data_IF_206608903395
#
_entry.id   IF_206608903395
#
_cell.length_a   1.000
_cell.length_b   1.000
_cell.length_c   1.000
_cell.angle_alpha   90.00
_cell.angle_beta   90.00
_cell.angle_gamma   90.00
#
_symmetry.space_group_name_H-M   'P 1'
#
loop_
_entity.id
_entity.type
_entity.pdbx_description
1 polymer ?
#
# COMPACT_ATOMS: atom_id res chain seq x y z
N UNK A 1 1.34 37.54 41.97
CA UNK A 1 -0.37 37.42 42.06
C UNK A 1 -0.87 38.09 40.72
N UNK A 2 -2.07 37.74 40.25
CA UNK A 2 -2.65 38.32 38.61
C UNK A 2 -4.10 38.61 39.42
N UNK A 3 -4.69 39.73 38.48
CA UNK A 3 -6.02 40.08 38.50
C UNK A 3 -6.16 40.33 37.25
N UNK A 4 -7.60 40.11 36.94
CA UNK A 4 -8.57 40.21 35.82
C UNK A 4 -8.78 42.10 35.92
N UNK A 5 -8.80 43.14 34.64
CA UNK A 5 -9.09 44.68 35.04
C UNK A 5 -9.47 44.99 33.62
N UNK A 6 -10.30 44.29 32.86
CA UNK A 6 -10.88 44.37 31.44
C UNK A 6 -11.75 45.08 31.57
N UNK A 7 -12.07 46.31 31.02
CA UNK A 7 -13.06 46.82 30.68
C UNK A 7 -14.88 45.63 30.41
N UNK A 8 -14.53 45.00 29.75
CA UNK A 8 -15.73 44.19 29.06
C UNK A 8 -15.14 43.17 28.17
N UNK A 9 -16.21 42.09 28.21
CA UNK A 9 -16.08 40.49 27.25
C UNK A 9 -14.77 40.61 26.14
N UNK A 10 -14.75 42.21 25.59
CA UNK A 10 -13.98 42.08 24.29
C UNK A 10 -12.42 42.82 24.99
N UNK A 11 -11.98 42.66 25.82
CA UNK A 11 -10.56 43.23 26.65
C UNK A 11 -10.34 42.10 27.16
N UNK A 12 -9.26 42.12 27.32
CA UNK A 12 -7.95 40.80 27.83
C UNK A 12 -7.02 41.24 28.89
N UNK A 13 -7.26 42.43 29.40
CA UNK A 13 -6.21 43.36 30.12
C UNK A 13 -6.07 42.73 31.34
N UNK A 14 -4.93 42.34 31.79
CA UNK A 14 -4.53 41.84 32.89
C UNK A 14 -3.30 42.52 33.54
N UNK A 15 -3.49 42.79 35.26
CA UNK A 15 -2.47 42.82 35.96
C UNK A 15 -1.88 42.39 36.89
N UNK A 16 -0.07 41.88 36.31
CA UNK A 16 0.55 41.00 37.57
C UNK A 16 2.04 41.54 38.41
N UNK A 17 1.73 41.25 39.39
CA UNK A 17 2.74 41.78 40.47
C UNK A 17 4.18 40.51 40.85
N UNK A 18 5.17 41.23 40.92
CA UNK A 18 6.49 40.17 40.93
C UNK A 18 7.18 40.72 41.76
N UNK A 19 7.62 39.76 43.53
CA UNK A 19 8.42 40.41 44.37
C UNK A 19 10.09 40.35 43.28
N UNK A 20 10.92 41.53 43.91
CA UNK A 20 12.64 41.10 43.79
C UNK A 20 13.12 41.64 44.64
N UNK A 21 13.87 41.30 45.63
CA UNK A 21 14.79 41.63 46.92
C UNK A 21 14.05 42.92 47.47
N UNK A 22 12.84 42.43 47.72
CA UNK A 22 11.93 43.38 48.92
C UNK A 22 11.03 44.67 48.02
N UNK A 23 11.16 44.35 46.56
CA UNK A 23 10.56 45.41 45.76
C UNK A 23 9.44 44.78 44.91
N UNK A 24 8.59 46.10 44.25
CA UNK A 24 7.41 45.09 43.19
C UNK A 24 8.12 45.53 42.47
N UNK A 25 7.32 44.79 41.01
CA UNK A 25 7.05 44.62 40.12
C UNK A 25 5.81 44.54 39.41
N UNK A 26 5.35 45.86 38.96
CA UNK A 26 3.22 45.63 38.72
C UNK A 26 3.77 45.49 36.44
N UNK A 27 3.27 44.63 35.85
CA UNK A 27 2.89 44.61 34.80
C UNK A 27 1.93 44.45 34.02
N UNK A 28 1.38 45.18 33.20
CA UNK A 28 0.26 45.31 32.66
C UNK A 28 -0.09 44.81 31.28
N UNK A 29 -1.07 43.96 31.21
CA UNK A 29 -0.66 42.85 29.90
C UNK A 29 -2.15 42.74 28.94
N UNK A 30 -1.91 42.59 27.84
CA UNK A 30 -3.25 42.03 27.31
C UNK A 30 -3.79 42.96 26.16
N UNK A 31 -4.68 42.43 25.91
CA UNK A 31 -5.23 43.25 24.36
C UNK A 31 -6.92 43.97 24.44
N UNK A 32 -6.69 45.63 24.69
CA UNK A 32 -8.56 46.38 24.95
C UNK A 32 -8.22 47.38 26.12
N UNK A 33 -9.16 47.66 26.64
CA UNK A 33 -9.32 48.77 27.50
C UNK A 33 -9.31 47.95 29.01
N UNK A 34 -8.47 48.41 29.70
CA UNK A 34 -8.80 48.94 31.56
C UNK A 34 -9.87 49.27 31.96
N UNK A 35 -10.31 48.86 32.91
CA UNK A 35 -11.71 49.05 33.46
C UNK A 35 -11.66 50.23 34.20
N UNK A 36 -12.47 51.17 34.80
CA UNK A 36 -12.37 52.15 35.26
C UNK A 36 -12.37 52.00 36.86
N UNK A 37 -11.49 52.17 37.38
CA UNK A 37 -11.21 52.34 39.12
C UNK A 37 -11.83 53.94 39.02
N UNK A 38 -13.07 53.69 40.50
CA UNK A 38 -13.58 55.12 40.72
C UNK A 38 -12.77 55.63 42.23
N UNK A 39 -12.44 54.79 43.06
CA UNK A 39 -11.36 54.86 44.00
C UNK A 39 -10.19 54.52 44.14
N UNK A 40 -9.29 54.87 44.89
CA UNK A 40 -7.64 53.71 45.48
C UNK A 40 -8.11 52.83 46.17
N UNK A 41 -9.24 52.55 46.90
CA UNK A 41 -9.24 50.84 47.15
C UNK A 41 -10.15 50.08 46.47
N UNK A 42 -10.60 50.49 45.48
CA UNK A 42 -11.02 49.60 43.94
C UNK A 42 -9.60 49.11 43.20
N UNK A 43 -8.61 49.58 43.41
CA UNK A 43 -6.84 49.30 42.82
C UNK A 43 -6.42 47.50 43.54
N UNK A 44 -6.53 46.84 42.43
CA UNK A 44 -5.98 45.59 43.01
C UNK A 44 -4.93 45.38 43.74
N UNK A 45 -4.34 46.28 43.12
CA UNK A 45 -2.86 46.34 43.70
C UNK A 45 -2.29 47.36 44.64
N UNK A 46 -3.44 47.54 45.71
CA UNK A 46 -3.66 48.46 46.49
C UNK A 46 -2.35 48.10 47.80
N UNK A 47 -2.64 47.12 48.30
CA UNK A 47 -1.76 47.16 49.57
C UNK A 47 -0.43 46.46 49.11
N UNK A 48 -0.04 46.69 48.03
CA UNK A 48 1.12 46.43 47.05
C UNK A 48 1.84 47.85 47.22
N UNK A 49 1.19 48.93 46.40
CA UNK A 49 1.19 50.10 45.89
C UNK A 49 2.79 50.76 46.84
N UNK A 50 2.89 50.99 47.89
CA UNK A 50 4.01 51.70 48.48
C UNK A 50 5.19 51.23 47.89
N UNK A 51 5.50 49.72 47.77
CA UNK A 51 6.50 48.59 47.69
C UNK A 51 6.89 48.88 45.91
N UNK A 52 5.89 49.12 45.01
CA UNK A 52 5.82 48.92 43.62
C UNK A 52 6.83 50.50 43.31
N UNK A 53 7.82 49.71 42.66
CA UNK A 53 9.07 50.61 42.33
C UNK A 53 9.21 50.28 40.46
N UNK A 54 8.68 49.71 39.77
CA UNK A 54 8.44 49.94 38.56
C UNK A 54 7.20 48.74 37.73
N UNK A 55 6.75 49.97 36.89
CA UNK A 55 5.64 49.07 36.22
C UNK A 55 5.68 49.41 34.82
N UNK A 56 5.62 48.03 34.15
CA UNK A 56 5.67 47.59 33.04
C UNK A 56 4.15 47.24 31.67
N UNK A 57 3.97 48.82 30.73
CA UNK A 57 2.56 48.56 30.57
C UNK A 57 3.28 47.97 29.29
N UNK A 58 2.32 46.98 28.81
CA UNK A 58 2.53 46.24 27.80
C UNK A 58 2.10 46.64 26.50
N UNK A 59 2.33 46.21 24.66
CA UNK A 59 1.31 45.93 23.34
C UNK A 59 0.34 45.75 24.14
N UNK A 60 -0.83 46.43 23.21
CA UNK A 60 -1.95 45.99 23.40
C UNK A 60 -2.99 47.02 24.49
N UNK A 61 -2.33 47.07 25.30
CA UNK A 61 -3.26 48.09 26.55
C UNK A 61 -3.63 49.10 26.04
N UNK A 62 -4.65 49.71 25.88
CA UNK A 62 -5.27 50.59 24.79
C UNK A 62 -5.54 52.12 25.69
N UNK A 63 -5.90 52.03 27.59
CA UNK A 63 -6.25 53.57 28.68
C UNK A 63 -5.37 52.68 29.63
N UNK A 64 -5.08 53.52 30.51
CA UNK A 64 -4.86 53.34 32.05
C UNK A 64 -6.47 53.98 32.61
N UNK A 65 -6.20 53.59 34.02
CA UNK A 65 -7.75 54.23 34.79
C UNK A 65 -6.36 55.25 35.88
N UNK A 66 -7.69 56.26 36.08
CA UNK A 66 -7.30 57.77 37.24
C UNK A 66 -6.04 57.25 37.87
N UNK A 67 -7.07 56.07 38.85
CA UNK A 67 -6.11 55.47 40.15
C UNK A 67 -5.12 54.70 39.76
N UNK A 68 -4.55 54.09 38.70
CA UNK A 68 -4.21 52.58 38.42
C UNK A 68 -2.85 53.08 39.95
N UNK A 69 -1.93 53.96 39.74
CA UNK A 69 -1.17 54.48 40.46
C UNK A 69 -1.06 55.32 41.88
N UNK A 70 -2.42 55.29 42.26
CA UNK A 70 -2.32 55.94 43.60
C UNK A 70 -2.00 55.00 44.75
N UNK A 71 -0.97 56.16 44.98
CA UNK A 71 -0.08 55.44 46.71
C UNK A 71 0.74 54.70 46.31
N UNK A 72 1.39 54.81 44.89
CA UNK A 72 2.85 54.09 44.38
C UNK A 72 4.09 55.30 44.75
N UNK A 73 4.05 55.83 45.64
CA UNK A 73 5.45 56.51 46.54
C UNK A 73 6.77 56.33 45.79
N UNK A 74 7.02 55.07 45.90
CA UNK A 74 8.08 54.76 45.25
C UNK A 74 8.71 54.43 44.06
N UNK A 75 7.67 54.68 43.27
CA UNK A 75 6.98 54.47 41.73
C UNK A 75 8.61 55.32 40.99
N UNK A 76 9.69 54.90 40.73
CA UNK A 76 10.48 55.25 39.76
C UNK A 76 10.79 55.33 38.29
N UNK A 77 10.03 53.87 37.95
CA UNK A 77 9.93 53.64 36.79
C UNK A 77 8.82 52.88 35.97
N UNK A 78 8.57 53.68 34.74
CA UNK A 78 6.63 52.96 34.07
C UNK A 78 7.56 53.03 32.67
N UNK A 79 7.26 51.97 31.96
CA UNK A 79 7.33 51.18 30.67
C UNK A 79 6.09 51.61 29.78
N UNK A 80 5.84 52.55 28.71
CA UNK A 80 4.35 52.27 27.89
C UNK A 80 4.91 51.89 26.52
N UNK A 81 4.66 50.79 26.14
CA UNK A 81 5.49 49.83 25.28
C UNK A 81 4.45 50.34 24.16
N UNK A 82 2.69 50.69 24.01
CA UNK A 82 1.60 50.87 23.51
C UNK A 82 1.79 52.17 22.67
N UNK A 83 1.58 52.83 22.03
CA UNK A 83 2.10 53.79 21.43
C UNK A 83 0.96 54.87 20.91
N UNK A 84 -0.01 54.44 21.11
CA UNK A 84 -1.16 54.85 20.85
C UNK A 84 -2.00 54.57 22.46
N UNK A 85 -1.02 54.72 23.33
CA UNK A 85 -2.26 54.14 24.71
C UNK A 85 -2.89 56.24 24.99
N UNK A 86 -4.78 55.52 25.32
CA UNK A 86 -4.93 56.85 26.17
C UNK A 86 -4.84 57.16 27.48
N UNK A 87 -3.83 58.15 27.12
CA UNK A 87 -4.05 58.85 28.66
C UNK A 87 -4.55 60.18 28.89
N UNK A 88 -5.38 60.96 29.78
CA UNK A 88 -6.18 61.59 30.52
C UNK A 88 -5.31 62.47 30.86
N UNK A 89 -4.83 63.61 29.54
CA UNK A 89 -3.89 64.57 30.65
C UNK A 89 -4.66 65.97 31.29
N UNK A 90 -6.06 66.08 31.52
CA UNK A 90 -6.29 66.78 32.91
C UNK A 90 -6.16 65.72 34.16
N UNK A 91 -5.62 64.85 34.64
CA UNK A 91 -5.16 64.18 35.52
C UNK A 91 -3.58 63.63 35.84
N UNK A 92 -3.29 63.68 36.86
CA UNK A 92 -2.38 62.79 36.87
C UNK A 92 -2.37 61.73 37.40
N UNK A 93 -2.25 60.23 36.12
CA UNK A 93 -2.63 59.40 36.12
C UNK A 93 -1.00 58.59 36.60
N UNK A 94 0.19 59.02 35.99
CA UNK A 94 1.35 58.71 36.38
C UNK A 94 1.93 60.21 37.36
N UNK A 95 2.66 59.53 38.52
CA UNK A 95 2.97 60.31 39.26
C UNK A 95 4.48 61.14 38.80
N UNK A 96 4.70 62.73 39.22
CA UNK A 96 5.66 63.29 38.29
C UNK A 96 7.14 63.26 39.29
N UNK A 97 7.46 62.30 39.60
CA UNK A 97 8.91 61.69 40.25
C UNK A 97 9.43 60.63 39.69
N UNK A 98 8.36 59.77 38.60
CA UNK A 98 8.72 58.65 37.95
C UNK A 98 9.10 58.97 36.68
N UNK A 99 10.17 58.05 36.13
CA UNK A 99 10.94 58.00 34.56
C UNK A 99 10.12 57.32 33.78
N UNK A 100 9.66 57.71 32.69
CA UNK A 100 9.40 57.66 32.00
C UNK A 100 9.63 57.00 30.47
N UNK A 101 9.99 55.40 30.28
CA UNK A 101 10.19 55.00 29.09
C UNK A 101 8.82 54.88 28.33
N UNK A 102 8.61 55.42 27.10
CA UNK A 102 7.94 55.15 25.91
C UNK A 102 8.66 55.62 24.30
N UNK A 103 7.75 55.21 23.30
CA UNK A 103 8.48 55.55 21.81
C UNK A 103 7.92 56.97 21.43
N UNK A 104 8.82 57.37 20.81
CA UNK A 104 9.33 58.69 20.20
C UNK A 104 7.63 59.19 19.86
N UNK A 105 6.92 60.33 19.93
CA UNK A 105 5.90 60.96 19.31
C UNK A 105 4.74 59.34 19.41
N UNK A 106 4.84 58.77 20.61
CA UNK A 106 3.82 58.23 21.03
C UNK A 106 2.86 58.88 22.07
N UNK A 107 1.61 58.36 22.47
CA UNK A 107 0.58 59.56 22.92
C UNK A 107 1.04 59.80 24.69
N UNK A 108 1.91 58.76 25.36
CA UNK A 108 2.76 59.00 26.36
C UNK A 108 4.06 59.89 26.21
N UNK A 109 4.56 59.73 24.58
CA UNK A 109 5.76 61.08 24.44
C UNK A 109 4.70 62.05 24.78
N UNK A 110 3.63 62.48 24.11
CA UNK A 110 3.09 64.09 24.07
C UNK A 110 2.67 64.00 26.09
N UNK A 111 2.20 63.16 26.36
CA UNK A 111 1.82 63.57 27.58
C UNK A 111 2.84 63.71 28.44
N UNK A 112 4.29 63.29 28.84
CA UNK A 112 5.23 63.84 29.01
C UNK A 112 5.75 64.77 28.47
N UNK A 113 5.94 64.82 27.94
CA UNK A 113 6.76 66.16 27.18
C UNK A 113 5.74 67.79 27.51
N UNK A 114 4.63 67.79 27.51
CA UNK A 114 3.79 68.58 27.65
C UNK A 114 4.00 68.84 29.47
N UNK A 115 4.05 67.76 30.11
CA UNK A 115 3.94 67.99 31.94
C UNK A 115 5.46 68.15 32.19
N UNK A 116 6.44 66.86 32.11
CA UNK A 116 7.69 66.89 32.62
C UNK A 116 8.80 66.37 31.56
N UNK A 117 8.96 67.07 30.48
CA UNK A 117 10.19 66.98 29.72
C UNK A 117 11.66 66.10 29.58
N UNK A 118 11.72 66.25 31.39
CA UNK A 118 13.27 65.51 31.68
C UNK A 118 12.88 64.47 32.46
N UNK A 119 12.16 64.17 32.28
CA UNK A 119 11.64 62.65 32.51
C UNK A 119 11.15 61.52 31.56
N UNK A 120 11.33 62.00 30.40
CA UNK A 120 11.12 61.06 29.10
C UNK A 120 12.03 60.43 29.02
N UNK A 121 12.42 59.13 28.67
CA UNK A 121 13.38 58.08 28.16
C UNK A 121 12.73 57.64 26.68
N UNK A 122 13.45 57.37 25.29
CA UNK A 122 12.80 56.76 24.44
C UNK A 122 13.17 55.26 24.30
N UNK A 123 11.69 54.94 24.22
CA UNK A 123 12.23 53.05 24.10
C UNK A 123 12.42 53.16 22.04
N UNK A 124 13.59 52.67 22.40
CA UNK A 124 14.34 52.73 20.58
C UNK A 124 13.95 50.96 19.97
N UNK A 125 13.45 51.49 19.15
CA UNK A 125 13.63 50.08 17.97
C UNK A 125 14.68 50.40 17.62
N UNK A 126 15.31 49.07 16.92
CA UNK A 126 16.13 48.89 16.04
C UNK A 126 15.69 48.23 15.23
N UNK A 127 16.31 48.35 13.87
CA UNK A 127 16.39 47.71 12.85
C UNK A 127 18.02 47.90 11.80
N UNK A 128 18.46 46.54 11.94
CA UNK A 128 20.03 46.24 10.82
C UNK A 128 21.10 47.13 11.76
N UNK A 129 20.80 47.61 13.63
CA UNK A 129 21.54 48.32 14.19
C UNK A 129 21.34 50.20 14.41
N UNK A 130 20.49 50.08 13.76
CA UNK A 130 19.78 51.51 13.27
C UNK A 130 18.76 51.80 14.07
N UNK A 131 18.64 52.83 14.97
CA UNK A 131 17.18 53.31 15.51
C UNK A 131 16.46 53.66 14.50
N UNK A 132 14.90 53.00 14.52
CA UNK A 132 13.91 53.56 13.26
C UNK A 132 13.25 55.00 14.14
N UNK A 133 13.44 55.10 15.11
CA UNK A 133 12.83 56.70 15.37
C UNK A 133 13.43 57.39 15.59
N UNK A 134 14.85 57.70 16.06
CA UNK A 134 16.00 58.72 16.18
C UNK A 134 16.91 58.69 15.04
N UNK A 135 17.11 57.69 14.58
CA UNK A 135 18.37 57.36 13.18
C UNK A 135 19.52 57.64 14.08
N UNK A 136 19.66 56.95 15.50
CA UNK A 136 20.98 56.71 15.85
C UNK A 136 21.54 55.17 15.44
N UNK A 137 22.81 55.42 14.98
CA UNK A 137 22.93 53.79 14.51
C UNK A 137 24.32 53.74 15.97
N UNK A 138 23.85 52.28 16.26
CA UNK A 138 24.32 51.65 17.12
C UNK A 138 26.20 51.38 16.56
N UNK A 139 26.50 52.50 17.11
CA UNK A 139 28.32 52.21 16.47
C UNK A 139 28.86 51.04 17.41
N UNK A 140 28.37 50.87 18.82
CA UNK A 140 29.42 50.15 19.50
C UNK A 140 28.40 49.11 20.00
N UNK A 141 28.47 47.79 20.05
CA UNK A 141 28.09 46.70 19.82
C UNK A 141 28.62 46.07 21.43
N UNK A 142 27.85 46.27 22.46
CA UNK A 142 27.97 45.18 23.80
C UNK A 142 26.91 44.65 24.19
N UNK A 143 27.39 43.70 24.88
CA UNK A 143 26.90 42.71 25.91
C UNK A 143 25.94 41.74 25.09
N UNK A 144 25.47 40.66 25.80
CA UNK A 144 24.74 39.35 25.10
C UNK A 144 25.84 38.02 24.93
N UNK A 145 25.24 37.14 25.39
CA UNK A 145 26.30 35.89 25.41
C UNK A 145 26.10 35.22 24.28
N UNK A 146 27.16 34.60 23.64
CA UNK A 146 26.59 33.76 22.31
C UNK A 146 27.04 32.05 22.99
N UNK A 147 26.05 31.11 22.18
CA UNK A 147 26.14 30.15 22.15
C UNK A 147 26.64 29.44 21.13
N UNK A 148 26.54 27.92 21.38
CA UNK A 148 26.67 27.19 19.56
C UNK A 148 25.75 27.09 18.97
N UNK A 149 24.57 27.01 19.39
CA UNK A 149 23.39 27.93 18.26
C UNK A 149 22.70 29.40 17.73
N UNK A 150 22.89 29.72 18.85
CA UNK A 150 22.57 31.28 18.56
C UNK A 150 23.89 32.27 18.86
N UNK A 151 23.98 33.43 18.21
CA UNK A 151 25.69 34.59 18.08
C UNK A 151 24.73 34.89 19.23
N UNK A 152 25.63 36.35 20.20
CA UNK A 152 25.57 37.12 20.88
C UNK A 152 25.24 38.56 20.49
N UNK A 153 23.83 38.86 20.83
CA UNK A 153 23.42 40.17 20.50
C UNK A 153 23.52 41.29 21.52
N UNK A 154 23.83 42.47 20.81
CA UNK A 154 23.91 43.96 21.15
C UNK A 154 22.56 44.45 22.56
N UNK A 155 23.04 44.28 23.45
CA UNK A 155 21.81 44.45 24.37
C UNK A 155 21.51 45.97 24.48
N UNK A 156 21.38 46.58 23.27
CA UNK A 156 20.88 47.85 23.13
C UNK A 156 20.47 47.95 21.61
N UNK A 157 20.71 47.38 20.37
CA UNK A 157 19.86 47.21 19.49
C UNK A 157 19.30 45.68 19.41
N UNK A 158 19.89 44.62 19.41
CA UNK A 158 19.42 43.24 19.51
C UNK A 158 20.15 42.66 18.07
N UNK A 159 21.15 43.58 17.36
CA UNK A 159 21.53 43.05 16.22
C UNK A 159 22.83 42.07 16.50
N UNK A 160 22.89 41.00 16.16
CA UNK A 160 23.39 39.83 16.56
C UNK A 160 25.30 40.21 15.69
N UNK A 161 26.08 40.22 16.54
CA UNK A 161 27.46 40.81 16.44
C UNK A 161 28.36 39.88 16.84
N UNK A 162 28.14 38.81 17.56
CA UNK A 162 29.19 38.17 18.16
C UNK A 162 28.63 36.79 17.45
N UNK A 163 29.11 36.21 16.28
CA UNK A 163 29.17 34.74 15.87
C UNK A 163 28.66 33.88 16.96
N UNK A 164 27.75 32.72 16.82
CA UNK A 164 27.45 31.32 17.12
C UNK A 164 28.96 30.71 17.90
N UNK A 165 29.51 30.79 18.86
CA UNK A 165 30.24 29.30 19.02
C UNK A 165 30.52 28.06 18.99
N UNK A 166 31.57 27.75 18.18
CA UNK A 166 31.82 26.80 17.93
C UNK A 166 31.33 25.11 18.83
N UNK A 167 30.91 24.18 18.36
CA UNK A 167 30.16 22.98 18.64
C UNK A 167 31.74 22.63 19.81
N UNK A 168 31.28 22.16 21.12
CA UNK A 168 32.31 21.52 22.09
C UNK A 168 31.52 19.94 21.79
N UNK A 169 32.12 19.36 21.19
CA UNK A 169 31.51 17.50 21.07
C UNK A 169 32.37 17.04 21.70
N UNK A 170 31.67 16.18 22.12
CA UNK A 170 31.53 14.69 23.13
C UNK A 170 33.06 13.78 22.55
N UNK A 171 33.53 13.08 23.10
CA UNK A 171 33.98 11.48 23.03
C UNK A 171 33.20 10.85 21.96
N UNK A 172 33.72 10.40 20.92
CA UNK A 172 33.27 9.00 20.11
C UNK A 172 32.22 8.52 20.91
N UNK A 173 31.20 8.91 20.95
CA UNK A 173 29.89 7.61 21.03
C UNK A 173 29.84 5.96 20.23
N UNK A 174 30.32 5.38 20.59
CA UNK A 174 30.28 3.70 19.64
C UNK A 174 28.95 2.88 19.08
N UNK A 175 28.95 3.21 18.37
CA UNK A 175 27.91 2.31 17.24
C UNK A 175 26.93 1.20 18.22
N UNK A 176 26.07 1.38 18.06
CA UNK A 176 24.68 0.52 18.32
C UNK A 176 24.16 -0.17 17.70
N UNK A 177 24.72 -1.58 18.03
CA UNK A 177 24.04 -2.70 16.75
C UNK A 177 22.45 -2.84 16.44
N UNK A 178 22.19 -2.73 15.55
CA UNK A 178 21.10 -2.51 15.10
C UNK A 178 20.17 -4.32 15.16
N UNK A 179 18.97 -4.64 15.68
CA UNK A 179 18.17 -5.45 15.93
C UNK A 179 16.87 -5.63 14.90
N UNK A 180 16.14 -6.99 15.22
CA UNK A 180 14.79 -6.88 14.26
C UNK A 180 13.90 -5.62 14.31
N UNK A 181 14.03 -5.36 15.61
CA UNK A 181 12.38 -4.53 16.23
C UNK A 181 13.37 -2.89 16.61
N UNK A 182 14.52 -2.91 16.69
CA UNK A 182 15.04 -1.58 17.06
C UNK A 182 16.47 -1.39 16.21
N UNK A 183 16.07 -0.30 15.54
CA UNK A 183 17.36 0.43 15.01
C UNK A 183 18.42 0.19 15.63
N UNK A 184 19.55 -0.07 14.94
CA UNK A 184 20.96 0.30 15.85
C UNK A 184 21.43 1.93 15.12
N UNK A 185 21.99 2.56 15.58
CA UNK A 185 22.63 3.72 15.10
C UNK A 185 24.29 3.81 14.93
N UNK A 186 24.72 3.97 14.44
CA UNK A 186 25.99 4.41 13.99
C UNK A 186 27.05 5.14 15.16
N UNK A 187 28.12 5.15 14.55
CA UNK A 187 29.09 5.75 15.60
C UNK A 187 28.76 7.69 15.35
N UNK A 188 29.02 8.11 16.21
CA UNK A 188 28.44 9.77 16.05
C UNK A 188 29.29 10.44 17.18
N UNK A 189 29.31 11.52 17.10
CA UNK A 189 29.66 13.11 18.58
C UNK A 189 28.44 13.46 18.87
N UNK A 190 27.82 13.88 20.17
CA UNK A 190 27.38 15.14 20.21
C UNK A 190 27.70 15.82 20.86
N UNK A 191 27.19 17.44 20.15
CA UNK A 191 27.46 18.59 21.48
C UNK A 191 27.15 18.60 22.84
N UNK A 192 28.08 19.04 23.72
CA UNK A 192 27.72 18.97 25.15
C UNK A 192 27.14 19.56 25.80
N UNK A 193 26.86 20.97 24.65
CA UNK A 193 25.98 22.09 25.26
C UNK A 193 24.91 22.19 24.29
N UNK A 194 24.64 21.38 23.28
CA UNK A 194 23.26 21.91 22.67
C UNK A 194 22.46 20.28 22.49
N UNK A 195 23.27 19.40 22.80
CA UNK A 195 23.04 18.00 22.33
C UNK A 195 22.40 17.29 20.90
N UNK A 196 22.68 18.07 19.99
CA UNK A 196 23.00 18.01 18.45
C UNK A 196 24.22 17.24 17.98
N UNK A 197 23.32 16.48 17.44
CA UNK A 197 24.62 14.80 17.04
C UNK A 197 24.97 15.19 15.56
N UNK A 198 26.44 14.72 15.65
CA UNK A 198 27.35 14.95 14.65
C UNK A 198 28.22 13.71 14.21
N UNK A 199 27.88 13.71 12.80
CA UNK A 199 28.61 12.66 12.21
C UNK A 199 30.54 12.59 12.54
N UNK A 200 30.78 11.69 11.90
CA UNK A 200 32.58 11.43 11.89
C UNK A 200 33.06 12.41 11.44
N UNK A 201 32.69 13.04 10.48
CA UNK A 201 34.08 14.45 10.53
C UNK A 201 32.89 15.38 10.64
N UNK A 202 32.37 15.80 11.59
CA UNK A 202 31.70 16.64 12.66
C UNK A 202 31.03 17.44 11.62
N UNK A 203 30.25 17.11 10.78
CA UNK A 203 29.05 17.63 10.32
C UNK A 203 27.84 17.19 11.25
N UNK A 204 26.47 18.65 11.05
CA UNK A 204 25.67 18.18 11.83
C UNK A 204 24.71 17.12 11.29
N UNK A 205 24.34 15.88 12.06
CA UNK A 205 23.41 15.03 11.89
C UNK A 205 22.19 14.82 12.40
N UNK A 206 21.61 13.71 11.96
CA UNK A 206 20.31 13.78 12.47
C UNK A 206 20.31 11.94 13.00
N UNK A 207 19.25 11.57 13.89
CA UNK A 207 19.15 10.27 14.31
C UNK A 207 18.83 9.28 13.09
N UNK A 208 17.99 9.70 12.38
CA UNK A 208 17.47 9.37 11.07
C UNK A 208 18.92 8.82 10.32
N UNK A 209 20.08 9.61 9.57
CA UNK A 209 21.18 9.59 9.29
C UNK A 209 21.82 9.02 9.63
N UNK A 210 21.68 8.94 10.91
CA UNK A 210 22.79 7.82 11.80
C UNK A 210 22.18 6.58 12.40
N UNK A 211 21.29 6.09 11.50
CA UNK A 211 19.85 4.89 11.59
C UNK A 211 20.55 3.80 10.71
N UNK A 212 21.28 2.78 11.54
CA UNK A 212 21.51 1.60 10.91
C UNK A 212 20.06 0.91 10.36
N UNK A 213 20.61 -0.03 8.97
CA UNK A 213 19.56 -0.95 8.60
C UNK A 213 18.83 -2.01 9.75
N UNK A 214 17.80 -2.65 10.01
CA UNK A 214 17.03 -3.34 10.71
C UNK A 214 18.18 -4.56 10.34
N UNK A 215 18.54 -4.79 11.72
CA UNK A 215 19.76 -5.87 11.66
C UNK A 215 18.59 -7.75 12.14
N UNK A 216 19.36 -8.08 10.98
CA UNK A 216 18.37 -9.81 11.37
C UNK A 216 19.68 -10.75 11.32
N UNK A 217 19.30 -12.09 12.65
CA UNK A 217 19.79 -13.23 12.46
C UNK A 217 19.78 -14.17 11.59
N UNK A 218 20.50 -14.02 10.51
CA UNK A 218 19.96 -15.25 9.42
C UNK A 218 20.27 -16.76 9.15
N UNK A 219 21.08 -16.89 10.38
CA UNK A 219 21.41 -18.31 10.29
C UNK A 219 21.89 -18.57 9.05
N UNK A 220 21.78 -20.40 9.04
CA UNK A 220 22.47 -20.97 7.54
C UNK A 220 21.09 -21.01 6.65
N UNK A 221 21.20 -20.65 5.20
CA UNK A 221 21.09 -21.13 4.13
C UNK A 221 20.03 -22.01 4.23
N UNK A 222 18.38 -22.24 3.99
CA UNK A 222 17.96 -22.89 3.60
C UNK A 222 17.47 -23.68 2.45
N UNK A 223 18.32 -24.69 2.03
CA UNK A 223 18.39 -25.10 0.58
C UNK A 223 17.08 -25.30 0.03
N UNK A 224 16.95 -24.94 -1.45
CA UNK A 224 16.07 -25.25 -2.34
C UNK A 224 14.79 -26.69 -2.25
N UNK A 225 13.42 -26.42 -2.22
CA UNK A 225 12.88 -28.03 -1.81
C UNK A 225 12.18 -28.08 -3.04
N UNK A 226 12.65 -28.83 -3.98
CA UNK A 226 11.81 -28.66 -5.39
C UNK A 226 10.14 -29.60 -5.40
N UNK A 227 9.25 -28.70 -6.14
CA UNK A 227 7.77 -29.18 -6.20
C UNK A 227 7.66 -30.48 -6.42
N UNK A 228 6.74 -31.17 -6.20
CA UNK A 228 6.77 -32.84 -7.14
C UNK A 228 5.15 -33.08 -7.36
N UNK A 229 4.36 -33.88 -7.87
CA UNK A 229 2.78 -34.01 -8.07
C UNK A 229 2.63 -34.63 -6.76
N UNK A 230 2.94 -34.38 -5.74
CA UNK A 230 2.42 -35.10 -4.47
C UNK A 230 2.66 -33.79 -3.76
N UNK A 231 3.43 -33.05 -3.42
CA UNK A 231 3.80 -31.95 -2.45
C UNK A 231 4.47 -30.56 -3.10
N UNK A 232 4.19 -29.60 -2.93
CA UNK A 232 4.87 -28.75 -3.20
C UNK A 232 6.05 -28.45 -2.81
N UNK A 233 7.05 -27.56 -3.10
CA UNK A 233 7.84 -27.10 -3.00
C UNK A 233 8.16 -25.83 -2.04
N UNK A 234 9.42 -25.41 -1.59
CA UNK A 234 10.36 -24.17 -0.74
C UNK A 234 11.43 -23.39 -1.73
N UNK A 235 11.30 -22.90 -2.06
CA UNK A 235 12.46 -21.60 -2.69
C UNK A 235 13.26 -21.58 -1.35
N UNK A 236 14.57 -21.41 -1.58
CA UNK A 236 16.02 -21.32 -0.86
C UNK A 236 15.93 -19.85 0.14
N UNK A 237 16.05 -19.91 1.41
CA UNK A 237 15.35 -18.77 2.13
C UNK A 237 16.71 -19.05 3.47
N UNK A 238 16.68 -17.36 3.99
CA UNK A 238 16.97 -17.57 4.87
C UNK A 238 15.37 -17.39 6.18
N UNK A 239 16.17 -17.84 7.28
CA UNK A 239 14.81 -17.50 8.73
C UNK A 239 15.50 -16.95 9.41
N UNK A 240 14.96 -15.79 9.78
CA UNK A 240 15.43 -15.08 11.07
C UNK A 240 14.91 -15.71 12.31
N UNK A 241 16.14 -15.68 13.25
CA UNK A 241 15.92 -16.86 14.52
C UNK A 241 14.69 -16.06 15.31
N UNK A 242 15.30 -14.36 15.22
CA UNK A 242 14.21 -13.58 16.20
C UNK A 242 12.71 -13.26 15.95
N UNK A 243 12.33 -13.39 14.79
CA UNK A 243 11.33 -12.74 13.83
C UNK A 243 10.81 -13.83 12.97
N UNK A 244 10.93 -14.93 12.67
CA UNK A 244 10.63 -15.43 11.91
C UNK A 244 10.55 -15.68 10.19
N UNK A 245 10.70 -14.12 10.51
CA UNK A 245 10.33 -13.19 8.37
C UNK A 245 11.79 -14.52 7.59
N UNK A 246 11.23 -14.58 6.37
CA UNK A 246 12.28 -15.13 5.43
C UNK A 246 12.68 -13.87 4.52
N UNK A 247 14.02 -14.49 3.90
CA UNK A 247 14.72 -13.95 3.38
C UNK A 247 15.14 -14.78 2.03
N UNK A 248 15.78 -14.02 0.86
CA UNK A 248 16.47 -14.81 -0.21
C UNK A 248 18.12 -14.77 -0.36
N UNK A 249 18.88 -15.09 -1.03
CA UNK A 249 20.16 -15.23 -0.79
C UNK A 249 20.93 -13.91 -0.68
N UNK A 250 20.19 -12.31 -1.56
CA UNK A 250 20.66 -11.14 -1.41
C UNK A 250 20.25 -10.49 -0.12
N UNK A 251 19.58 -11.43 0.78
CA UNK A 251 18.77 -11.13 1.87
C UNK A 251 17.49 -9.75 1.81
N UNK A 252 17.18 -9.97 1.11
CA UNK A 252 15.59 -9.00 0.77
C UNK A 252 14.37 -9.96 1.16
N UNK A 253 13.51 -9.05 1.83
CA UNK A 253 12.32 -9.92 2.45
C UNK A 253 11.75 -10.87 1.31
N UNK A 254 11.15 -11.89 1.70
CA UNK A 254 9.95 -13.11 0.72
C UNK A 254 9.12 -12.81 1.87
N UNK A 255 8.02 -12.82 0.82
CA UNK A 255 6.48 -12.67 1.10
C UNK A 255 6.17 -14.24 1.24
N UNK A 256 6.29 -14.83 0.04
CA UNK A 256 6.06 -16.36 0.48
C UNK A 256 7.03 -17.16 0.10
N UNK A 257 7.29 -18.21 0.59
CA UNK A 257 8.28 -19.46 -0.11
C UNK A 257 8.00 -20.30 -0.69
N UNK A 258 6.91 -20.77 -0.45
CA UNK A 258 6.05 -21.76 -1.08
C UNK A 258 6.00 -22.21 -2.57
N UNK A 259 6.07 -23.00 -3.41
CA UNK A 259 5.95 -23.36 -4.47
C UNK A 259 4.79 -24.45 -4.62
N UNK A 260 3.95 -24.18 -5.55
CA UNK A 260 2.95 -24.63 -5.54
C UNK A 260 3.39 -26.62 -6.16
N UNK A 261 2.69 -27.64 -5.86
CA UNK A 261 2.62 -28.95 -6.14
C UNK A 261 2.70 -28.65 -8.34
N UNK A 262 3.19 -29.72 -8.72
CA UNK A 262 2.94 -29.91 -10.17
C UNK A 262 2.17 -30.95 -10.33
N UNK A 263 1.28 -30.14 -11.94
CA UNK A 263 0.31 -30.32 -12.10
C UNK A 263 0.51 -31.72 -13.25
N UNK A 264 -0.14 -32.68 -13.08
CA UNK A 264 -0.30 -34.20 -13.72
C UNK A 264 -0.06 -33.86 -15.20
N UNK A 265 1.00 -34.24 -16.32
CA UNK A 265 0.38 -34.30 -17.08
C UNK A 265 0.98 -35.58 -17.94
N UNK A 266 0.70 -36.18 -19.46
CA UNK A 266 1.33 -36.83 -20.05
C UNK A 266 0.54 -38.07 -20.44
N UNK A 267 0.86 -39.38 -21.26
CA UNK A 267 -0.33 -40.04 -21.24
C UNK A 267 -1.68 -40.07 -22.12
N UNK A 268 -2.32 -40.68 -22.45
CA UNK A 268 -3.59 -41.00 -22.70
C UNK A 268 -4.47 -41.94 -22.90
N UNK A 269 -5.79 -41.16 -22.18
CA UNK A 269 -6.96 -42.12 -21.27
C UNK A 269 -7.54 -43.03 -22.47
N UNK A 270 -7.64 -44.41 -22.03
CA UNK A 270 -8.34 -44.92 -22.88
C UNK A 270 -9.70 -45.84 -22.15
N UNK A 271 -10.11 -46.70 -22.79
CA UNK A 271 -11.50 -47.20 -22.43
C UNK A 271 -11.34 -48.38 -20.82
N UNK A 272 -10.24 -48.70 -20.99
CA UNK A 272 -9.79 -49.07 -19.44
C UNK A 272 -9.24 -48.38 -18.41
N UNK A 273 -8.60 -47.58 -18.43
CA UNK A 273 -7.47 -46.41 -17.78
C UNK A 273 -7.50 -45.72 -18.00
N UNK A 274 -7.85 -44.67 -17.02
CA UNK A 274 -7.51 -42.91 -17.62
C UNK A 274 -6.15 -42.66 -17.76
N UNK A 275 -5.68 -41.40 -18.10
CA UNK A 275 -4.29 -40.78 -18.59
C UNK A 275 -3.28 -41.28 -17.58
N UNK A 276 -1.82 -41.71 -17.45
CA UNK A 276 -0.52 -41.85 -16.15
C UNK A 276 0.04 -40.51 -16.75
N UNK A 277 0.41 -40.35 -15.46
CA UNK A 277 1.57 -39.20 -15.36
C UNK A 277 2.70 -39.42 -15.67
N UNK A 278 3.37 -39.02 -16.93
CA UNK A 278 4.78 -39.24 -17.51
C UNK A 278 5.99 -39.25 -16.02
N UNK A 279 5.77 -38.10 -14.89
CA UNK A 279 6.29 -37.85 -13.80
C UNK A 279 6.47 -38.89 -12.72
N UNK A 280 5.05 -38.91 -12.23
CA UNK A 280 4.72 -39.51 -10.94
C UNK A 280 4.25 -41.16 -11.63
N UNK A 281 3.27 -41.24 -12.48
CA UNK A 281 3.22 -43.06 -12.47
C UNK A 281 1.59 -42.90 -12.45
N UNK A 282 1.15 -41.95 -11.11
CA UNK A 282 -0.13 -42.10 -11.22
C UNK A 282 -1.00 -41.89 -12.22
N UNK A 283 -2.39 -42.69 -11.94
CA UNK A 283 -3.31 -41.94 -12.80
C UNK A 283 -3.88 -40.98 -12.15
N UNK A 284 -4.17 -39.86 -13.01
CA UNK A 284 -5.08 -38.78 -12.83
C UNK A 284 -5.93 -38.34 -13.90
N UNK A 285 -6.49 -38.87 -14.31
CA UNK A 285 -8.02 -38.66 -15.38
C UNK A 285 -8.73 -39.65 -15.30
N UNK A 286 -9.94 -39.18 -15.24
CA UNK A 286 -11.02 -40.46 -15.89
C UNK A 286 -10.30 -41.30 -17.09
N UNK A 287 -11.28 -42.45 -17.43
CA UNK A 287 -11.04 -43.43 -18.43
C UNK A 287 -11.28 -42.61 -19.19
N UNK A 288 -10.90 -42.61 -20.83
CA UNK A 288 -11.77 -42.28 -22.13
C UNK A 288 -12.79 -43.32 -22.87
N UNK A 289 -13.93 -43.19 -22.47
CA UNK A 289 -14.67 -44.65 -22.76
C UNK A 289 -14.50 -44.70 -24.34
N UNK A 290 -14.49 -43.79 -25.28
CA UNK A 290 -14.22 -43.74 -26.83
C UNK A 290 -12.97 -44.12 -27.56
N UNK A 291 -11.58 -44.10 -26.17
CA UNK A 291 -10.44 -44.37 -27.31
C UNK A 291 -10.27 -45.69 -26.99
N UNK A 292 -10.66 -46.72 -28.15
CA UNK A 292 -10.81 -48.21 -27.97
C UNK A 292 -9.16 -48.68 -28.80
N UNK A 293 -8.79 -49.38 -28.70
CA UNK A 293 -7.68 -50.36 -28.90
C UNK A 293 -7.96 -51.47 -29.51
N UNK A 294 -8.15 -52.01 -30.36
CA UNK A 294 -8.76 -53.15 -31.44
C UNK A 294 -7.63 -54.00 -31.65
N UNK A 295 -7.20 -55.32 -31.24
CA UNK A 295 -5.99 -56.27 -31.36
C UNK A 295 -6.70 -56.24 -32.68
N UNK A 296 -5.68 -57.68 -33.94
CA UNK A 296 -5.58 -58.22 -34.64
C UNK A 296 -6.52 -59.54 -34.99
N UNK A 297 -7.31 -59.94 -33.53
CA UNK A 297 -7.42 -61.45 -33.55
C UNK A 297 -8.80 -60.93 -34.04
N UNK A 298 -9.82 -61.79 -35.34
CA UNK A 298 -10.82 -61.87 -35.71
C UNK A 298 -11.28 -62.77 -34.92
N UNK A 299 -13.03 -62.31 -34.40
CA UNK A 299 -13.85 -63.19 -34.20
C UNK A 299 -14.78 -63.39 -35.08
N UNK A 300 -16.08 -64.16 -34.95
CA UNK A 300 -16.60 -64.75 -36.21
C UNK A 300 -18.00 -65.64 -35.38
N UNK A 301 -19.49 -64.99 -36.32
CA UNK A 301 -20.58 -66.15 -35.56
C UNK A 301 -21.30 -65.93 -37.60
N UNK A 302 -22.32 -66.06 -37.48
CA UNK A 302 -23.43 -66.62 -38.32
C UNK A 302 -23.25 -65.59 -39.39
N UNK A 303 -22.91 -64.12 -38.86
CA UNK A 303 -23.19 -62.81 -39.86
C UNK A 303 -22.06 -62.08 -40.15
N UNK A 304 -20.89 -62.40 -39.06
CA UNK A 304 -19.93 -61.17 -39.80
C UNK A 304 -18.68 -61.58 -38.66
N UNK A 305 -17.54 -61.00 -39.27
CA UNK A 305 -15.90 -61.26 -38.87
C UNK A 305 -16.59 -59.90 -37.97
N UNK A 306 -15.71 -59.80 -36.50
CA UNK A 306 -15.10 -58.43 -35.93
C UNK A 306 -13.81 -58.62 -34.88
N UNK A 307 -13.48 -57.39 -34.84
CA UNK A 307 -12.62 -57.12 -33.51
C UNK A 307 -12.89 -57.02 -32.14
N UNK A 308 -12.68 -57.21 -30.69
CA UNK A 308 -13.52 -56.95 -29.90
C UNK A 308 -11.87 -56.31 -29.35
N UNK A 309 -11.99 -55.40 -28.32
CA UNK A 309 -11.46 -54.62 -27.19
C UNK A 309 -11.77 -55.46 -26.04
N UNK A 310 -10.32 -55.14 -25.38
CA UNK A 310 -10.33 -55.71 -23.85
C UNK A 310 -11.77 -54.98 -22.77
N UNK A 311 -12.12 -54.18 -22.91
CA UNK A 311 -13.73 -53.66 -23.04
C UNK A 311 -14.61 -54.36 -23.49
N UNK A 312 -14.70 -55.30 -24.19
CA UNK A 312 -16.04 -56.09 -24.90
C UNK A 312 -16.48 -55.00 -25.97
N UNK A 313 -16.17 -53.96 -26.07
CA UNK A 313 -16.77 -53.09 -27.01
C UNK A 313 -16.40 -54.19 -28.63
N UNK A 314 -17.16 -53.73 -30.12
CA UNK A 314 -16.84 -54.60 -30.93
C UNK A 314 -16.45 -53.82 -31.92
N UNK A 315 -15.48 -54.00 -32.97
CA UNK A 315 -15.50 -52.94 -34.46
C UNK A 315 -14.65 -53.70 -35.27
N UNK A 316 -15.19 -53.17 -36.55
CA UNK A 316 -14.50 -53.48 -37.84
C UNK A 316 -15.53 -54.67 -38.27
N UNK A 317 -16.69 -54.88 -38.17
CA UNK A 317 -17.55 -55.64 -39.14
C UNK A 317 -17.25 -56.12 -39.97
N UNK A 318 -17.11 -57.25 -41.00
CA UNK A 318 -16.76 -57.73 -42.02
C UNK A 318 -17.82 -59.05 -42.50
N UNK A 319 -18.86 -58.74 -43.21
CA UNK A 319 -19.59 -60.17 -43.44
C UNK A 319 -18.96 -61.02 -44.24
N UNK A 320 -19.11 -62.31 -44.17
CA UNK A 320 -19.06 -63.40 -44.72
C UNK A 320 -18.33 -63.45 -45.98
N UNK A 321 -17.43 -63.72 -46.70
CA UNK A 321 -16.95 -63.57 -48.00
C UNK A 321 -17.14 -65.54 -48.34
N UNK A 322 -18.78 -65.49 -48.86
CA UNK A 322 -19.46 -67.16 -49.21
C UNK A 322 -18.62 -67.45 -50.48
N UNK A 323 -18.30 -68.67 -50.25
CA UNK A 323 -18.20 -69.22 -51.69
C UNK A 323 -19.02 -70.60 -51.92
N UNK A 324 -19.24 -71.29 -52.83
CA UNK A 324 -20.64 -71.74 -52.85
C UNK A 324 -20.03 -73.11 -53.37
N UNK A 325 -20.26 -74.86 -52.80
CA UNK A 325 -19.78 -75.57 -53.55
C UNK A 325 -20.81 -76.66 -53.92
N UNK A 326 -20.90 -77.18 -54.74
CA UNK A 326 -22.27 -78.34 -55.23
C UNK A 326 -21.57 -79.36 -54.63
N UNK A 327 -22.16 -80.21 -53.70
CA UNK A 327 -22.17 -81.51 -53.18
C UNK A 327 -22.59 -83.02 -53.52
N UNK A 328 -24.52 -82.60 -53.55
CA UNK A 328 -24.95 -83.10 -54.27
C UNK A 328 -25.89 -82.62 -55.01
N UNK A 329 -25.73 -82.86 -56.48
CA UNK A 329 -26.65 -82.26 -57.47
C UNK A 329 -28.39 -82.13 -57.72
N UNK A 330 -29.06 -81.46 -57.74
CA UNK A 330 -30.56 -81.80 -57.85
C UNK A 330 -30.73 -82.47 -59.29
N UNK A 331 -31.99 -83.46 -59.33
CA UNK A 331 -32.74 -84.01 -60.33
C UNK A 331 -34.31 -83.85 -59.91
N UNK A 332 -34.77 -84.54 -60.97
CA UNK A 332 -36.22 -84.43 -60.98
C UNK A 332 -37.08 -84.68 -60.16
N UNK A 333 -36.00 -85.86 -59.07
CA UNK A 333 -36.96 -86.68 -58.26
C UNK A 333 -36.23 -86.31 -57.01
N UNK A 334 -35.13 -85.61 -56.89
CA UNK A 334 -34.62 -85.23 -55.09
C UNK A 334 -34.15 -83.92 -55.40
N UNK A 335 -33.89 -83.33 -54.36
CA UNK A 335 -33.37 -81.92 -54.25
C UNK A 335 -31.90 -82.05 -54.16
N UNK A 336 -31.29 -81.19 -54.70
CA UNK A 336 -29.83 -81.52 -54.46
C UNK A 336 -29.04 -80.75 -53.35
N UNK A 337 -28.02 -80.21 -52.75
CA UNK A 337 -27.27 -80.03 -51.50
C UNK A 337 -25.70 -79.22 -52.45
N UNK A 338 -25.78 -77.73 -51.59
CA UNK A 338 -24.62 -76.78 -51.68
C UNK A 338 -23.70 -76.72 -50.17
N UNK A 339 -22.69 -76.51 -50.68
CA UNK A 339 -22.11 -76.60 -49.19
C UNK A 339 -21.58 -74.99 -49.09
N UNK A 340 -21.85 -73.99 -48.40
CA UNK A 340 -21.54 -73.06 -48.97
C UNK A 340 -20.85 -72.32 -47.57
N UNK A 341 -19.63 -71.93 -47.66
CA UNK A 341 -18.68 -71.70 -47.26
C UNK A 341 -17.70 -70.56 -47.20
N UNK A 342 -17.46 -69.46 -45.88
CA UNK A 342 -16.13 -68.78 -45.79
C UNK A 342 -14.89 -68.99 -45.25
N UNK A 343 -13.97 -68.70 -46.77
CA UNK A 343 -12.45 -69.04 -46.59
C UNK A 343 -11.55 -68.71 -45.65
N UNK A 344 -12.10 -67.35 -44.94
CA UNK A 344 -11.36 -66.82 -43.96
C UNK A 344 -11.45 -67.26 -42.51
N UNK A 345 -13.06 -67.76 -42.36
CA UNK A 345 -12.97 -68.33 -40.95
C UNK A 345 -13.51 -69.92 -41.20
N UNK A 346 -13.81 -70.60 -42.08
CA UNK A 346 -13.93 -72.16 -42.49
C UNK A 346 -15.95 -71.99 -41.67
N UNK A 347 -16.37 -71.37 -41.71
CA UNK A 347 -18.02 -71.07 -41.12
C UNK A 347 -18.52 -71.42 -42.36
N UNK A 348 -19.63 -72.73 -42.32
CA UNK A 348 -19.72 -73.20 -43.19
C UNK A 348 -21.41 -73.38 -43.05
N UNK A 349 -22.29 -73.41 -44.23
CA UNK A 349 -23.63 -73.74 -43.69
C UNK A 349 -23.88 -74.59 -45.41
N UNK A 350 -25.25 -75.42 -45.34
CA UNK A 350 -25.73 -76.55 -46.63
C UNK A 350 -27.10 -75.41 -46.77
N UNK A 351 -27.78 -75.44 -48.23
CA UNK A 351 -28.02 -74.95 -49.17
C UNK A 351 -28.48 -76.20 -49.69
N UNK A 352 -30.49 -76.35 -49.54
CA UNK A 352 -30.53 -76.83 -50.61
C UNK A 352 -31.19 -76.45 -52.31
N UNK A 353 -31.13 -77.65 -53.03
CA UNK A 353 -30.94 -77.12 -54.51
C UNK A 353 -32.14 -77.85 -54.94
N UNK A 354 -32.98 -76.91 -55.61
CA UNK A 354 -34.17 -77.13 -56.11
C UNK A 354 -34.13 -78.55 -57.40
N UNK A 355 -35.53 -78.88 -57.00
CA UNK A 355 -35.32 -80.49 -58.00
C UNK A 355 -35.21 -79.92 -59.66
N UNK A 356 -34.68 -80.77 -60.37
CA UNK A 356 -35.03 -80.11 -61.74
C UNK A 356 -36.76 -80.41 -62.45
N UNK A 357 -36.86 -79.28 -63.05
CA UNK A 357 -38.46 -79.49 -63.42
C UNK A 357 -38.37 -80.62 -65.31
N UNK A 358 -39.42 -81.56 -64.88
CA UNK A 358 -39.23 -82.35 -66.21
C UNK A 358 -40.14 -81.33 -67.84
N UNK A 359 -39.76 -81.18 -68.59
CA UNK A 359 -40.17 -80.27 -69.67
C UNK A 359 -40.27 -81.10 -70.88
N UNK A 360 -41.87 -81.31 -71.05
CA UNK A 360 -42.61 -81.76 -72.26
C UNK A 360 -42.93 -80.49 -73.17
N UNK A 361 -42.33 -79.60 -74.04
CA UNK A 361 -42.60 -79.11 -75.12
C UNK A 361 -43.26 -77.74 -75.17
N UNK A 362 -42.42 -76.55 -75.46
CA UNK A 362 -42.57 -75.96 -76.91
C UNK A 362 -43.71 -74.78 -76.81
N UNK A 363 -43.26 -73.42 -76.96
CA UNK A 363 -42.63 -72.63 -77.99
C UNK A 363 -42.06 -71.73 -78.44
N UNK A 364 -40.83 -71.44 -79.09
CA UNK A 364 -40.52 -70.34 -79.96
C UNK A 364 -39.98 -68.70 -79.17
N UNK A 365 -39.04 -69.06 -79.64
CA UNK A 365 -38.69 -67.31 -80.15
C UNK A 365 -38.43 -65.81 -79.51
N UNK A 366 -36.75 -66.13 -79.58
CA UNK A 366 -35.75 -64.90 -79.70
C UNK A 366 -35.05 -64.60 -78.80
N UNK A 367 -33.87 -64.02 -79.26
CA UNK A 367 -32.67 -63.78 -78.64
C UNK A 367 -32.41 -62.24 -77.93
N UNK A 368 -31.68 -62.36 -76.46
CA UNK A 368 -30.53 -61.14 -76.45
C UNK A 368 -29.83 -61.63 -74.96
N UNK A 369 -28.73 -61.43 -75.36
CA UNK A 369 -27.88 -61.41 -73.98
C UNK A 369 -27.95 -60.06 -73.29
N UNK A 370 -28.06 -60.64 -71.75
CA UNK A 370 -27.51 -59.46 -71.47
C UNK A 370 -27.51 -60.52 -69.80
N UNK A 371 -26.18 -60.08 -69.31
CA UNK A 371 -25.68 -60.04 -67.62
C UNK A 371 -26.74 -59.71 -67.01
N UNK A 372 -27.11 -60.21 -65.98
CA UNK A 372 -27.77 -59.67 -64.60
C UNK A 372 -27.44 -60.54 -63.84
N UNK A 373 -26.20 -59.23 -62.99
CA UNK A 373 -26.38 -59.52 -61.61
C UNK A 373 -27.43 -59.29 -60.57
N UNK A 374 -27.79 -60.61 -59.71
CA UNK A 374 -29.08 -60.84 -58.71
C UNK A 374 -28.40 -59.72 -57.79
N UNK A 375 -28.69 -58.41 -57.76
CA UNK A 375 -28.82 -57.96 -56.04
C UNK A 375 -29.84 -58.44 -55.52
N UNK A 376 -29.76 -59.17 -54.33
CA UNK A 376 -30.42 -59.48 -53.09
C UNK A 376 -30.57 -58.46 -52.35
N UNK A 377 -31.61 -58.09 -52.34
CA UNK A 377 -32.48 -56.95 -51.33
C UNK A 377 -31.93 -57.26 -49.77
N UNK A 378 -31.12 -56.34 -49.27
CA UNK A 378 -31.07 -56.49 -47.83
C UNK A 378 -31.99 -55.97 -47.34
N UNK A 379 -32.93 -56.54 -46.49
CA UNK A 379 -34.21 -55.52 -45.81
C UNK A 379 -33.22 -55.39 -44.75
N UNK A 380 -32.83 -54.15 -44.49
CA UNK A 380 -32.40 -53.18 -43.26
C UNK A 380 -33.57 -52.37 -42.38
N UNK A 381 -33.73 -52.98 -41.15
CA UNK A 381 -34.69 -52.64 -40.14
C UNK A 381 -33.78 -51.32 -39.39
N UNK A 382 -34.34 -49.92 -39.85
CA UNK A 382 -33.62 -49.15 -39.51
C UNK A 382 -34.04 -48.80 -38.03
N UNK A 383 -33.71 -49.42 -36.71
CA UNK A 383 -33.98 -48.96 -35.91
C UNK A 383 -33.05 -47.39 -35.41
N UNK A 384 -34.03 -46.54 -35.31
CA UNK A 384 -33.65 -45.14 -34.75
C UNK A 384 -33.46 -45.18 -33.20
N UNK A 385 -32.04 -44.83 -32.98
CA UNK A 385 -31.70 -44.41 -31.80
C UNK A 385 -30.98 -43.04 -31.89
N UNK A 386 -31.65 -42.08 -31.46
CA UNK A 386 -31.32 -40.59 -30.92
C UNK A 386 -30.23 -41.10 -30.06
N UNK A 387 -28.99 -40.25 -29.93
CA UNK A 387 -28.36 -39.93 -29.12
C UNK A 387 -27.35 -38.81 -29.80
N UNK A 388 -27.50 -37.73 -28.97
CA UNK A 388 -26.90 -36.27 -29.54
C UNK A 388 -25.43 -36.24 -28.76
N UNK A 389 -24.78 -34.95 -29.59
CA UNK A 389 -23.41 -34.36 -29.22
C UNK A 389 -22.31 -34.94 -30.03
N UNK A 390 -21.44 -34.28 -30.95
CA UNK A 390 -21.70 -32.87 -30.80
C UNK A 390 -20.27 -32.56 -32.13
N UNK A 391 -19.85 -31.04 -31.86
CA UNK A 391 -19.00 -30.33 -32.16
C UNK A 391 -18.15 -29.95 -33.83
N UNK A 392 -17.31 -28.95 -33.82
CA UNK A 392 -16.36 -28.48 -34.63
C UNK A 392 -16.55 -27.64 -35.73
N UNK A 393 -16.62 -26.16 -35.13
CA UNK A 393 -15.02 -25.74 -35.44
C UNK A 393 -14.37 -25.78 -36.77
N UNK A 394 -14.60 -24.00 -37.37
CA UNK A 394 -13.68 -23.39 -37.58
C UNK A 394 -13.54 -22.45 -38.65
N UNK A 395 -13.57 -21.54 -38.28
CA UNK A 395 -12.44 -20.33 -39.03
C UNK A 395 -12.78 -19.73 -39.89
N UNK A 396 -12.59 -18.84 -40.84
CA UNK A 396 -11.97 -17.55 -41.06
C UNK A 396 -12.78 -15.47 -41.38
N UNK A 397 -12.11 -15.25 -40.93
CA UNK A 397 -12.40 -13.88 -40.78
C UNK A 397 -12.96 -13.04 -42.35
N UNK A 398 -13.53 -12.21 -42.04
CA UNK A 398 -13.09 -10.54 -42.29
C UNK A 398 -14.37 -9.67 -42.20
N UNK A 399 -13.56 -8.25 -41.73
CA UNK A 399 -14.46 -7.22 -41.40
C UNK A 399 -15.26 -5.95 -42.11
N UNK A 400 -15.91 -5.55 -41.33
CA UNK A 400 -16.50 -3.89 -41.21
C UNK A 400 -17.77 -3.43 -41.10
N UNK A 401 -17.27 -2.91 -39.89
CA UNK A 401 -17.96 -1.38 -39.69
C UNK A 401 -19.26 -0.99 -39.45
N UNK A 402 -19.88 -0.54 -38.27
CA UNK A 402 -20.20 0.88 -37.77
C UNK A 402 -20.97 0.52 -36.32
N UNK A 403 -20.53 1.69 -35.50
CA UNK A 403 -21.56 2.09 -34.12
C UNK A 403 -22.91 2.82 -34.18
N UNK A 404 -23.17 2.80 -32.85
CA UNK A 404 -24.06 3.65 -31.83
C UNK A 404 -24.93 3.42 -30.84
N UNK A 405 -23.67 3.50 -29.50
CA UNK A 405 -24.88 4.19 -28.64
C UNK A 405 -26.46 3.55 -28.59
N UNK A 406 -26.34 3.41 -26.99
CA UNK A 406 -27.37 3.76 -26.19
C UNK A 406 -27.61 3.21 -24.37
N UNK A 407 -27.57 4.43 -24.12
CA UNK A 407 -27.58 4.52 -22.64
C UNK A 407 -26.81 3.09 -21.43
#
# INVERSE_FOLDING_TARGET
>A
MSWDISQNEESTVTAEIYEMDGKYNLVISGDGMMRKFNSPEEIPWKEYSEGIVSVDVNEGVKNLSEYSFSGCSNLAKVIIRERNLTLRADVEIIPFTTDIYAHLKSTAYFYVYENYPSRFYSICEFASGVCLECGYECVNHAGGAASCTEGGKCQICLTEYIPPLEHKLSSLIPEKEAFCYEFGMAEHYECLSCNQLFDLNGKPATEESLRLTVGHDFGELLAYIPPDCFNGGLLAHYECSMCFECFDEEKNKLDDIKIPKLEHSGGEANCLSGAVCKECGEIYTDVNPDNHSFGETFNYDELSHWVECLCGARANFLSHSISRSVTKPSTEQEEGIAVCFCWDCGFSYTEKIPKLESDLSKDSGDTENKEENHTVTIVIISLVFVAACGAFVSIFAVARKRGKRNF
#
